data_IF_366262138045
#
_entry.id   IF_366262138045
#
_cell.length_a   1.000
_cell.length_b   1.000
_cell.length_c   1.000
_cell.angle_alpha   90.00
_cell.angle_beta   90.00
_cell.angle_gamma   90.00
#
_symmetry.space_group_name_H-M   'P 1'
#
loop_
_entity.id
_entity.type
_entity.pdbx_description
1 polymer ?
#
# COMPACT_ATOMS: atom_id res chain seq x y z
N UNK A 1 5.10 6.92 -18.38
CA UNK A 1 6.17 6.88 -17.17
C UNK A 1 6.02 7.85 -15.99
N UNK A 2 5.28 7.68 -15.45
CA UNK A 2 4.62 8.34 -14.31
C UNK A 2 6.06 8.88 -13.35
N UNK A 3 7.49 8.63 -13.18
CA UNK A 3 8.48 9.18 -12.62
C UNK A 3 9.14 10.38 -13.68
N UNK A 4 8.90 10.15 -14.99
CA UNK A 4 9.80 10.97 -15.66
C UNK A 4 8.69 11.94 -15.86
N UNK A 5 7.32 12.31 -15.96
CA UNK A 5 6.55 13.08 -15.99
C UNK A 5 6.15 13.93 -14.83
N UNK A 6 6.45 13.58 -13.26
CA UNK A 6 6.77 13.72 -12.05
C UNK A 6 8.20 14.47 -12.07
N UNK A 7 9.04 14.10 -12.62
CA UNK A 7 10.57 14.88 -12.90
C UNK A 7 10.32 16.09 -13.89
N UNK A 8 9.89 16.06 -14.39
CA UNK A 8 9.01 17.66 -14.85
C UNK A 8 8.57 18.73 -13.88
N UNK A 9 7.97 18.46 -13.49
CA UNK A 9 7.46 19.24 -12.44
C UNK A 9 8.51 19.80 -11.17
N UNK A 10 8.24 21.46 -10.57
CA UNK A 10 9.22 22.08 -10.01
C UNK A 10 8.55 21.98 -8.78
N UNK A 11 7.17 21.43 -8.24
CA UNK A 11 5.98 21.41 -6.95
C UNK A 11 5.12 20.56 -7.05
N UNK A 12 4.53 20.05 -6.47
CA UNK A 12 3.54 18.97 -6.39
C UNK A 12 2.61 19.39 -5.69
N UNK A 13 1.47 19.16 -5.79
CA UNK A 13 0.28 19.49 -4.93
C UNK A 13 -0.43 18.18 -5.38
N UNK A 14 -1.04 17.76 -3.98
CA UNK A 14 -2.25 16.22 -4.10
C UNK A 14 -2.00 15.66 -2.48
N UNK A 15 -2.60 14.95 -2.55
CA UNK A 15 -2.96 14.06 -1.19
C UNK A 15 -2.56 12.34 -1.57
N UNK A 16 -2.26 11.50 -0.57
CA UNK A 16 -2.56 9.86 -0.59
C UNK A 16 -0.88 9.48 -1.56
N UNK A 17 -1.42 8.02 -2.27
CA UNK A 17 -0.34 7.93 -3.09
C UNK A 17 0.33 8.87 -3.76
N UNK A 18 -0.67 9.43 -4.62
CA UNK A 18 0.04 10.12 -5.25
C UNK A 18 1.00 11.71 -4.63
N UNK A 19 0.86 12.08 -3.43
CA UNK A 19 2.03 12.81 -2.92
C UNK A 19 2.96 11.75 -2.42
N UNK A 20 2.64 10.68 -2.13
CA UNK A 20 3.82 9.71 -1.42
C UNK A 20 5.04 9.49 -3.13
N UNK A 21 4.26 9.25 -4.22
CA UNK A 21 4.61 9.27 -5.46
C UNK A 21 5.56 10.62 -5.77
N UNK A 22 5.19 11.46 -5.63
CA UNK A 22 5.59 12.73 -5.87
C UNK A 22 7.20 12.98 -4.77
N UNK A 23 6.69 12.63 -3.96
CA UNK A 23 7.96 12.89 -2.60
C UNK A 23 8.95 11.72 -3.05
N UNK A 24 8.77 10.33 -3.52
CA UNK A 24 9.56 9.66 -3.79
C UNK A 24 10.43 9.91 -4.92
N UNK A 25 9.78 11.12 -5.66
CA UNK A 25 10.61 11.64 -7.47
C UNK A 25 11.56 13.00 -6.61
N UNK A 26 11.46 13.10 -4.96
CA UNK A 26 11.89 14.53 -4.65
C UNK A 26 11.69 15.63 -5.30
N UNK A 27 9.98 15.64 -4.71
CA UNK A 27 9.51 17.05 -5.15
C UNK A 27 8.74 17.72 -3.82
N UNK A 28 9.38 18.87 -3.77
CA UNK A 28 8.77 19.60 -2.55
C UNK A 28 7.02 19.52 -3.14
N UNK A 29 6.53 19.03 -1.55
CA UNK A 29 5.08 18.68 -1.83
C UNK A 29 3.85 19.41 -1.04
N UNK A 30 3.17 20.11 -1.84
CA UNK A 30 1.94 20.56 -0.99
C UNK A 30 0.66 19.55 -0.65
N UNK A 31 0.41 18.84 0.56
CA UNK A 31 -0.29 18.28 0.87
C UNK A 31 -1.85 18.59 1.26
N UNK A 32 -2.51 18.54 0.17
CA UNK A 32 -4.07 18.76 0.02
C UNK A 32 -4.85 17.59 -1.10
N UNK A 33 -6.05 18.39 -0.54
CA UNK A 33 -6.73 17.19 -1.48
C UNK A 33 -8.38 17.66 -1.07
N UNK A 34 -9.42 16.93 -1.18
CA UNK A 34 -10.88 17.04 -0.76
C UNK A 34 -11.09 16.50 0.24
N UNK A 35 -10.13 15.84 1.12
CA UNK A 35 -11.01 15.74 2.28
C UNK A 35 -9.75 16.42 3.32
N UNK A 36 -8.95 17.02 2.83
CA UNK A 36 -8.34 18.21 3.64
C UNK A 36 -7.05 18.79 3.68
N UNK A 37 -6.31 19.34 4.30
CA UNK A 37 -5.25 20.56 4.26
C UNK A 37 -4.10 20.00 4.81
N UNK A 38 -2.93 19.81 4.50
CA UNK A 38 -1.81 19.65 5.29
C UNK A 38 -0.71 21.25 5.25
N UNK A 39 -0.89 21.52 3.67
CA UNK A 39 0.19 22.03 3.55
C UNK A 39 1.52 21.73 2.89
N UNK A 40 2.79 22.64 3.09
CA UNK A 40 3.74 22.29 2.68
C UNK A 40 4.26 20.88 3.45
N UNK A 41 4.91 20.28 2.40
CA UNK A 41 5.77 18.81 3.52
C UNK A 41 6.86 19.18 4.10
N UNK A 42 6.99 19.27 5.31
CA UNK A 42 8.39 19.80 6.22
C UNK A 42 8.50 18.64 7.64
N UNK A 43 9.51 18.72 8.23
CA UNK A 43 9.59 18.49 9.40
C UNK A 43 8.36 18.21 10.48
N UNK A 44 7.58 19.82 10.68
CA UNK A 44 6.60 19.61 11.54
C UNK A 44 5.10 19.09 11.38
N UNK A 45 5.13 19.10 9.92
CA UNK A 45 4.01 18.32 9.35
C UNK A 45 4.14 16.81 9.10
N UNK A 46 5.45 15.77 9.57
CA UNK A 46 5.51 14.28 9.41
C UNK A 46 4.55 13.86 10.04
N UNK A 47 4.54 14.25 11.42
CA UNK A 47 4.07 12.77 11.87
C UNK A 47 2.17 13.06 11.66
N UNK A 48 1.95 14.70 11.63
CA UNK A 48 0.29 14.77 11.08
C UNK A 48 0.17 14.22 9.62
N UNK A 49 0.66 14.04 8.65
CA UNK A 49 0.98 13.33 7.64
C UNK A 49 0.94 12.27 7.48
N UNK A 50 1.72 11.12 8.06
CA UNK A 50 2.04 9.89 8.78
C UNK A 50 0.41 9.31 9.00
N UNK A 51 -0.19 10.11 10.29
CA UNK A 51 -1.27 9.46 11.40
C UNK A 51 -2.66 9.49 10.27
N UNK A 52 -2.26 10.75 8.81
CA UNK A 52 -3.58 10.90 8.44
C UNK A 52 -3.53 9.48 7.03
N UNK A 53 -2.42 9.40 7.08
CA UNK A 53 -2.00 8.43 6.11
C UNK A 53 -1.85 9.12 4.78
N UNK A 54 -1.44 10.66 4.80
CA UNK A 54 -1.30 11.62 3.43
C UNK A 54 -2.48 11.83 2.77
N UNK A 55 -3.93 11.42 3.41
CA UNK A 55 -5.09 11.62 2.55
C UNK A 55 -5.86 12.77 3.75
N UNK A 56 -4.92 13.84 4.84
CA UNK A 56 -5.39 14.90 5.10
C UNK A 56 -7.10 14.56 5.72
N UNK A 57 -7.30 13.72 6.33
CA UNK A 57 -8.69 13.52 7.00
C UNK A 57 -8.70 14.45 8.24
N UNK A 58 -9.53 15.37 8.71
CA UNK A 58 -9.73 15.90 9.87
C UNK A 58 -8.56 17.14 10.04
N UNK A 59 -7.66 17.36 8.84
CA UNK A 59 -6.87 18.27 8.52
C UNK A 59 -7.25 19.72 8.59
N UNK A 60 -8.56 19.93 8.29
CA UNK A 60 -9.37 21.26 8.02
C UNK A 60 -9.32 21.21 6.37
N UNK A 61 -10.23 22.45 6.12
CA UNK A 61 -10.65 22.53 4.73
C UNK A 61 -9.42 23.11 3.66
N UNK A 62 -9.23 22.24 2.61
CA UNK A 62 -7.97 23.06 1.33
C UNK A 62 -9.04 24.03 0.68
N UNK A 63 -8.51 25.32 1.05
CA UNK A 63 -9.04 26.49 0.49
C UNK A 63 -8.37 27.23 -0.70
N UNK A 64 -8.62 28.06 -1.20
CA UNK A 64 -7.47 28.74 -2.20
C UNK A 64 -6.95 29.67 -1.99
N UNK A 65 -7.08 30.27 -0.92
CA UNK A 65 -5.81 31.26 -0.07
C UNK A 65 -4.96 30.76 0.87
N UNK A 66 -5.52 29.32 1.33
CA UNK A 66 -3.83 28.21 1.84
C UNK A 66 -3.39 28.62 0.49
N UNK A 67 -3.62 27.25 -0.12
CA UNK A 67 -2.79 26.75 -1.78
C UNK A 67 -2.03 28.10 -2.12
N UNK A 68 -2.47 29.36 -2.04
CA UNK A 68 -2.17 29.84 -3.33
C UNK A 68 -0.61 31.00 -2.05
N UNK A 69 -0.86 31.25 -0.88
CA UNK A 69 0.15 31.05 0.20
C UNK A 69 0.94 30.38 0.47
N UNK A 70 0.97 28.75 0.22
CA UNK A 70 2.34 27.80 0.06
C UNK A 70 2.52 28.02 -0.69
N UNK A 71 2.28 28.24 -1.86
CA UNK A 71 2.87 28.21 -3.38
C UNK A 71 3.46 29.33 -3.76
N UNK A 72 3.08 30.63 -3.41
CA UNK A 72 3.74 31.43 -3.16
C UNK A 72 5.30 31.26 -2.52
N UNK A 73 4.77 30.74 -1.05
CA UNK A 73 5.92 30.65 -0.16
C UNK A 73 7.08 29.45 -1.07
N UNK A 74 6.79 28.44 -1.77
CA UNK A 74 8.04 27.70 -2.51
C UNK A 74 8.44 28.28 -3.65
N UNK A 75 7.53 29.07 -4.22
CA UNK A 75 8.37 29.48 -5.78
C UNK A 75 9.04 31.31 -5.53
N UNK A 76 9.13 31.58 -3.91
CA UNK A 76 9.82 32.43 -3.36
C UNK A 76 11.09 31.96 -2.71
N UNK A 77 11.18 30.40 -3.06
CA UNK A 77 12.73 30.20 -2.74
C UNK A 77 13.35 30.21 -3.65
N UNK A 78 14.40 29.50 -3.75
CA UNK A 78 15.62 29.33 -4.31
C UNK A 78 15.32 28.01 -5.05
N UNK A 79 15.73 27.86 -5.92
CA UNK A 79 16.04 26.50 -6.89
C UNK A 79 16.63 25.65 -5.91
N UNK A 80 17.97 25.91 -5.37
CA UNK A 80 18.31 25.12 -4.21
C UNK A 80 17.57 24.58 -3.40
N UNK A 81 16.72 25.64 -2.46
CA UNK A 81 16.28 25.18 -1.19
C UNK A 81 15.17 24.62 -1.99
N UNK A 82 14.10 24.81 -2.76
CA UNK A 82 12.97 23.47 -3.61
C UNK A 82 13.59 22.54 -3.21
N UNK A 83 15.28 22.20 -4.26
CA UNK A 83 15.92 20.30 -4.00
C UNK A 83 15.83 20.38 -2.53
N UNK A 84 16.32 20.81 -1.82
CA UNK A 84 16.67 20.36 -0.53
C UNK A 84 15.57 20.14 0.53
N UNK A 85 14.49 20.74 0.40
CA UNK A 85 12.60 20.43 0.63
C UNK A 85 12.15 18.97 -0.17
N UNK A 86 12.24 19.25 -1.70
CA UNK A 86 12.34 17.69 -2.30
C UNK A 86 12.90 16.93 -1.70
N UNK A 87 14.44 16.57 -1.31
CA UNK A 87 15.49 15.68 -0.72
C UNK A 87 15.17 15.74 0.63
N UNK A 88 14.49 16.26 1.53
CA UNK A 88 13.43 15.88 2.59
C UNK A 88 12.58 14.91 2.56
N UNK A 89 11.77 15.08 1.42
CA UNK A 89 10.75 14.39 1.05
C UNK A 89 10.70 13.41 0.90
N UNK A 90 12.01 12.97 -0.11
CA UNK A 90 12.54 11.88 -0.63
C UNK A 90 13.08 11.23 0.57
N UNK A 91 13.61 11.78 1.41
CA UNK A 91 14.24 11.04 3.18
C UNK A 91 12.91 10.43 3.96
N UNK A 92 11.83 10.80 3.85
CA UNK A 92 10.74 10.51 4.29
C UNK A 92 10.04 9.20 3.58
N UNK A 93 9.93 9.00 2.49
CA UNK A 93 9.66 8.71 2.00
C UNK A 93 10.67 6.94 2.36
N UNK A 94 11.94 6.93 1.82
CA UNK A 94 12.70 6.10 2.12
C UNK A 94 12.65 5.91 3.65
N UNK A 95 12.71 6.27 4.37
CA UNK A 95 12.47 6.17 6.01
C UNK A 95 11.73 5.31 6.14
N UNK A 96 9.91 6.07 5.76
CA UNK A 96 8.74 5.08 6.31
C UNK A 96 8.50 4.24 5.36
N UNK A 97 8.43 4.48 4.20
CA UNK A 97 7.48 3.65 3.14
C UNK A 97 8.32 2.90 2.01
N UNK A 98 9.68 2.73 2.45
CA UNK A 98 10.69 1.66 1.15
C UNK A 98 10.02 0.74 1.51
N UNK A 99 9.97 -0.53 0.62
CA UNK A 99 9.68 -1.85 0.77
C UNK A 99 10.63 -2.54 1.86
N UNK A 100 11.76 -2.35 2.03
CA UNK A 100 12.84 -2.96 3.03
C UNK A 100 12.22 -2.52 4.60
N UNK A 101 11.85 -1.05 4.51
CA UNK A 101 11.31 -0.86 5.95
C UNK A 101 10.39 -1.78 6.04
N UNK A 102 9.42 -2.16 5.23
CA UNK A 102 7.80 -2.37 5.45
C UNK A 102 8.27 -4.23 5.57
N UNK A 103 9.05 -4.50 4.87
CA UNK A 103 9.50 -5.65 5.18
C UNK A 103 10.34 -6.37 6.56
N UNK A 104 10.87 -5.42 7.02
CA UNK A 104 11.29 -5.39 8.54
C UNK A 104 10.39 -5.60 9.09
N UNK A 105 9.10 -4.20 9.16
CA UNK A 105 8.10 -4.38 9.91
C UNK A 105 7.45 -5.42 10.14
N UNK A 106 7.40 -6.38 9.18
CA UNK A 106 6.51 -7.63 8.72
C UNK A 106 7.32 -8.96 9.73
N UNK A 107 8.43 -8.61 9.54
CA UNK A 107 9.65 -9.81 10.20
C UNK A 107 9.16 -9.64 11.68
N UNK A 108 9.29 -8.35 11.92
CA UNK A 108 9.12 -8.03 13.70
C UNK A 108 8.05 -8.12 13.95
N UNK A 109 6.72 -8.23 13.13
CA UNK A 109 5.82 -8.58 13.39
C UNK A 109 5.14 -9.92 13.67
N UNK A 110 5.86 -10.90 12.62
CA UNK A 110 5.70 -12.05 12.45
C UNK A 110 6.72 -12.90 13.50
N UNK A 111 7.85 -11.97 13.94
CA UNK A 111 8.56 -12.84 15.26
C UNK A 111 7.53 -12.41 16.38
N UNK A 112 6.97 -11.09 16.39
CA UNK A 112 6.18 -10.69 17.83
C UNK A 112 4.92 -12.17 18.00
N UNK A 113 4.59 -12.67 16.92
CA UNK A 113 3.38 -13.85 17.46
C UNK A 113 3.83 -14.90 17.94
N UNK A 114 3.05 -15.13 18.63
CA UNK A 114 3.01 -16.61 19.75
C UNK A 114 3.53 -17.37 18.65
N UNK A 115 4.22 -18.58 19.15
CA UNK A 115 4.38 -19.57 18.19
C UNK A 115 3.06 -20.85 18.65
N UNK A 116 2.39 -20.45 17.09
CA UNK A 116 1.43 -21.36 16.75
C UNK A 116 1.65 -23.00 16.73
N UNK A 117 1.80 -23.90 17.77
CA UNK A 117 2.44 -25.16 17.28
C UNK A 117 1.09 -25.92 16.83
N UNK A 118 0.69 -26.13 15.32
CA UNK A 118 -0.95 -26.91 15.32
C UNK A 118 -0.58 -28.08 15.69
N UNK A 119 -1.60 -28.81 16.41
CA UNK A 119 -1.62 -30.14 16.82
C UNK A 119 -2.33 -30.78 15.67
N UNK A 120 -2.99 -30.17 14.81
CA UNK A 120 -3.38 -30.67 13.65
C UNK A 120 -2.35 -30.12 11.99
N UNK A 121 -2.30 -31.53 11.32
CA UNK A 121 -1.43 -31.15 9.86
C UNK A 121 -1.75 -29.68 9.28
N UNK A 122 -1.17 -28.67 9.01
CA UNK A 122 -1.10 -27.13 8.65
C UNK A 122 -2.00 -27.29 7.15
N UNK A 123 -2.94 -27.34 7.49
CA UNK A 123 -3.46 -25.97 6.06
C UNK A 123 -3.48 -24.51 6.10
N UNK A 124 -3.78 -24.26 4.62
CA UNK A 124 -3.94 -22.67 4.22
C UNK A 124 -4.89 -22.19 3.83
N UNK A 125 -5.82 -21.57 4.27
CA UNK A 125 -7.07 -20.86 3.97
C UNK A 125 -6.10 -19.36 2.98
N UNK A 126 -6.63 -19.27 2.20
CA UNK A 126 -6.77 -17.89 1.08
C UNK A 126 -7.50 -17.39 0.68
N UNK A 127 -7.54 -16.35 1.33
CA UNK A 127 -9.10 -15.27 1.01
C UNK A 127 -8.24 -14.05 0.25
N UNK A 128 -9.45 -13.50 -0.94
CA UNK A 128 -9.46 -12.29 -1.70
C UNK A 128 -10.13 -12.13 -2.65
N UNK A 129 -9.73 -11.11 -3.53
CA UNK A 129 -10.61 -11.23 -5.15
C UNK A 129 -10.34 -11.81 -5.69
N UNK A 130 -10.59 -13.41 -5.45
CA UNK A 130 -9.84 -14.44 -6.27
C UNK A 130 -11.39 -14.80 -7.42
N UNK A 131 -10.93 -15.47 -8.81
CA UNK A 131 -11.95 -15.96 -9.56
C UNK A 131 -13.07 -15.05 -10.47
N UNK A 132 -12.74 -13.93 -9.94
CA UNK A 132 -13.58 -13.15 -11.26
C UNK A 132 -13.18 -12.35 -12.36
N UNK A 133 -11.97 -12.93 -12.66
CA UNK A 133 -11.77 -12.80 -14.29
C UNK A 133 -10.87 -10.86 -14.44
N UNK A 134 -9.88 -11.01 -13.39
CA UNK A 134 -8.96 -10.16 -13.07
C UNK A 134 -7.40 -10.89 -13.24
N UNK A 135 -6.85 -10.40 -14.50
CA UNK A 135 -5.30 -10.56 -14.69
C UNK A 135 -4.20 -10.74 -13.48
N UNK A 136 -4.38 -9.54 -13.24
CA UNK A 136 -3.57 -9.02 -11.77
C UNK A 136 -4.13 -9.75 -10.93
N UNK A 137 -5.43 -10.43 -10.52
CA UNK A 137 -5.53 -11.19 -9.19
C UNK A 137 -4.84 -12.85 -9.45
N UNK A 138 -5.39 -13.26 -10.82
CA UNK A 138 -5.32 -14.53 -11.32
C UNK A 138 -3.44 -14.86 -11.61
N UNK A 139 -3.23 -14.05 -11.47
CA UNK A 139 -1.17 -13.81 -11.82
C UNK A 139 -0.78 -13.51 -9.93
N UNK A 140 -1.08 -12.92 -9.23
CA UNK A 140 -0.77 -13.02 -8.05
C UNK A 140 -1.72 -13.97 -7.13
N UNK A 141 -2.56 -14.97 -7.53
CA UNK A 141 -2.70 -16.38 -7.26
C UNK A 141 -2.15 -17.23 -7.78
N UNK A 142 -1.66 -17.54 -8.94
CA UNK A 142 -1.10 -18.56 -9.61
C UNK A 142 0.62 -18.03 -8.68
N UNK A 143 1.07 -17.32 -8.49
CA UNK A 143 2.18 -17.18 -8.22
C UNK A 143 2.57 -17.09 -6.44
N UNK A 144 1.22 -16.85 -5.63
CA UNK A 144 1.05 -17.80 -4.61
C UNK A 144 1.13 -19.32 -3.82
N UNK A 145 0.17 -20.00 -5.48
CA UNK A 145 0.22 -21.05 -5.46
C UNK A 145 1.70 -22.00 -5.40
N UNK A 146 2.33 -21.39 -6.41
CA UNK A 146 3.77 -21.41 -7.28
C UNK A 146 4.22 -21.50 -6.00
N UNK A 147 4.75 -20.41 -5.52
CA UNK A 147 5.48 -20.33 -4.03
C UNK A 147 5.32 -21.33 -2.96
N UNK A 148 3.65 -21.69 -2.83
CA UNK A 148 3.36 -22.37 -1.76
C UNK A 148 3.91 -23.75 -1.81
N UNK A 149 3.82 -24.33 -3.04
CA UNK A 149 4.00 -25.47 -3.85
C UNK A 149 5.92 -25.92 -3.32
N UNK A 150 6.54 -24.70 -4.09
CA UNK A 150 7.93 -24.50 -3.91
C UNK A 150 8.50 -25.10 -2.52
N UNK A 151 8.23 -24.32 -1.18
CA UNK A 151 8.30 -24.66 -0.51
C UNK A 151 7.76 -25.43 0.84
N UNK A 152 6.53 -26.37 0.52
CA UNK A 152 5.52 -27.37 1.16
C UNK A 152 4.39 -27.77 0.17
N UNK A 153 5.45 -28.67 -0.62
CA UNK A 153 4.96 -29.45 -1.99
C UNK A 153 3.20 -30.33 -1.61
N UNK A 154 3.46 -30.72 -0.40
CA UNK A 154 2.00 -31.45 -0.12
C UNK A 154 1.32 -30.67 1.43
N UNK A 155 1.15 -29.49 1.39
CA UNK A 155 0.50 -28.63 1.99
C UNK A 155 -0.46 -28.17 1.44
N UNK A 156 -1.85 -28.26 2.26
CA UNK A 156 -3.33 -28.39 1.84
C UNK A 156 -3.82 -27.16 1.36
N UNK A 157 -4.03 -26.41 0.47
CA UNK A 157 -4.89 -24.77 0.06
C UNK A 157 -5.68 -24.91 -0.70
N UNK A 158 -6.79 -24.18 0.40
CA UNK A 158 -8.29 -24.24 0.11
C UNK A 158 -8.46 -22.73 -0.44
N UNK A 159 -8.69 -21.86 -1.49
CA UNK A 159 -9.31 -21.04 -1.60
C UNK A 159 -10.67 -20.43 -1.69
N UNK A 160 -10.94 -19.48 -1.17
CA UNK A 160 -12.30 -18.34 -0.99
C UNK A 160 -12.43 -17.62 -2.28
N UNK A 161 -13.28 -18.57 -3.38
CA UNK A 161 -13.05 -17.77 -4.67
C UNK A 161 -14.72 -17.30 -4.98
N UNK A 162 -14.60 -16.70 -6.22
CA UNK A 162 -16.19 -16.80 -6.83
C UNK A 162 -16.28 -17.75 -7.95
N UNK A 163 -15.25 -17.88 -8.77
CA UNK A 163 -15.44 -19.53 -9.73
C UNK A 163 -14.73 -20.58 -8.85
N UNK A 164 -15.52 -20.83 -8.46
CA UNK A 164 -14.74 -22.66 -7.42
C UNK A 164 -14.53 -23.54 -8.80
N UNK A 165 -15.25 -23.88 -9.85
CA UNK A 165 -14.85 -24.83 -10.79
C UNK A 165 -13.81 -24.27 -11.54
N UNK A 166 -13.51 -23.57 -12.09
CA UNK A 166 -12.48 -22.90 -12.88
C UNK A 166 -10.93 -22.65 -12.38
N UNK A 167 -11.27 -22.22 -11.01
CA UNK A 167 -10.27 -21.43 -9.84
C UNK A 167 -9.31 -23.14 -9.13
N UNK A 168 -10.17 -24.24 -9.14
CA UNK A 168 -9.82 -25.23 -8.83
C UNK A 168 -9.37 -26.25 -9.75
N UNK A 169 -9.41 -26.25 -10.85
CA UNK A 169 -8.78 -26.55 -12.57
C UNK A 169 -7.52 -26.19 -12.47
N UNK A 170 -7.53 -24.47 -12.68
CA UNK A 170 -6.58 -23.47 -13.05
C UNK A 170 -5.25 -23.83 -11.89
N UNK A 171 -5.61 -24.00 -10.62
CA UNK A 171 -4.40 -23.75 -9.86
C UNK A 171 -4.00 -25.10 -9.17
N UNK A 172 -4.89 -25.88 -9.32
CA UNK A 172 -4.91 -27.58 -8.75
C UNK A 172 -4.92 -27.19 -7.18
N UNK A 173 -5.87 -26.79 -6.65
CA UNK A 173 -6.70 -25.84 -5.39
C UNK A 173 -7.84 -26.49 -5.11
N UNK A 174 -7.93 -26.92 -3.74
CA UNK A 174 -9.77 -26.64 -3.27
C UNK A 174 -9.96 -25.55 -3.31
N UNK A 175 -11.11 -25.56 -3.41
CA UNK A 175 -12.14 -24.49 -3.58
C UNK A 175 -13.47 -23.92 -2.73
N UNK A 176 -13.58 -23.26 -2.40
CA UNK A 176 -15.04 -23.13 -1.34
C UNK A 176 -15.52 -21.26 -2.00
N UNK A 177 -16.69 -21.64 -2.43
CA UNK A 177 -17.55 -19.94 -2.70
C UNK A 177 -17.51 -19.47 -1.09
N UNK A 178 -16.56 -18.03 -1.70
CA UNK A 178 -16.33 -16.94 -1.02
C UNK A 178 -17.41 -16.70 -0.02
N UNK A 179 -18.66 -16.95 -0.64
CA UNK A 179 -20.14 -16.06 0.01
C UNK A 179 -20.96 -17.05 1.14
N UNK A 180 -20.33 -18.55 0.82
CA UNK A 180 -21.02 -19.46 1.41
C UNK A 180 -20.87 -19.63 2.78
N UNK A 181 -20.94 -18.80 3.91
CA UNK A 181 -20.51 -18.48 5.00
C UNK A 181 -20.88 -19.61 6.11
N UNK A 182 -21.75 -21.01 5.48
CA UNK A 182 -21.41 -21.99 6.36
C UNK A 182 -20.39 -23.38 5.80
N UNK A 183 -20.36 -22.94 4.42
CA UNK A 183 -18.82 -23.76 4.15
C UNK A 183 -17.38 -23.08 4.51
N UNK A 184 -17.43 -21.76 4.64
CA UNK A 184 -16.43 -21.08 4.66
C UNK A 184 -15.99 -21.55 6.55
N UNK A 185 -16.67 -21.06 7.01
CA UNK A 185 -17.04 -21.66 8.71
C UNK A 185 -16.00 -23.09 9.06
N UNK A 186 -16.97 -23.76 8.22
CA UNK A 186 -15.90 -25.43 8.15
C UNK A 186 -15.27 -25.37 7.78
N UNK A 187 -14.31 -24.63 6.70
CA UNK A 187 -13.29 -24.83 6.57
C UNK A 187 -12.41 -24.39 7.87
N UNK A 188 -12.48 -23.54 8.37
CA UNK A 188 -11.93 -22.53 9.54
C UNK A 188 -11.68 -23.47 10.93
N UNK A 189 -12.19 -24.92 10.55
CA UNK A 189 -12.63 -25.35 11.88
C UNK A 189 -11.43 -26.83 11.71
#
# INVERSE_FOLDING_TARGET
>A
DTPAFLASADVFVGASRAALEAMSCGLPTVIAGNEGYIGIMDASRRDLALKTNYCCRDCGETTEAKLYADLCTLFDRTADERRAMGDYCRRVILEDFSAARMALDYEAMYESLPAVTPDVPGRILVSGYYGFGNAGDDSITAALVAGIRACAPDMPITFLCKDTKNSAKKYGVRTVPRFNIPAVLREMR
#
